data_IF_282842485250
#
_entry.id   IF_282842485250
#
_cell.length_a   1.000
_cell.length_b   1.000
_cell.length_c   1.000
_cell.angle_alpha   90.00
_cell.angle_beta   90.00
_cell.angle_gamma   90.00
#
_symmetry.space_group_name_H-M   'P 1'
#
loop_
_entity.id
_entity.type
_entity.pdbx_description
1 polymer ?
#
# COMPACT_ATOMS: atom_id res chain seq x y z
N UNK A 1 2.23 -15.01 -19.25
CA UNK A 1 0.95 -14.56 -19.50
C UNK A 1 0.84 -13.25 -18.81
N UNK A 2 1.38 -12.67 -17.43
CA UNK A 2 0.51 -12.27 -16.46
C UNK A 2 1.29 -10.44 -16.58
N UNK A 3 2.65 -10.47 -17.37
CA UNK A 3 3.20 -9.46 -17.73
C UNK A 3 2.29 -8.85 -18.99
N UNK A 4 1.93 -9.89 -19.98
CA UNK A 4 1.22 -9.57 -21.30
C UNK A 4 -0.35 -8.87 -21.02
N UNK A 5 -0.82 -9.26 -20.27
CA UNK A 5 -2.26 -8.88 -19.49
C UNK A 5 -2.15 -7.36 -18.82
N UNK A 6 -0.98 -7.49 -18.19
CA UNK A 6 -0.89 -5.94 -17.23
C UNK A 6 -0.62 -5.13 -18.34
N UNK A 7 0.43 -5.44 -19.47
CA UNK A 7 0.70 -4.20 -20.90
C UNK A 7 -0.40 -4.17 -21.31
N UNK A 8 -1.70 -5.42 -22.09
CA UNK A 8 -2.71 -4.72 -22.50
C UNK A 8 -3.74 -4.15 -21.81
N UNK A 9 -3.54 -3.84 -20.90
CA UNK A 9 -4.29 -3.85 -19.17
C UNK A 9 -4.24 -1.70 -19.73
N UNK A 10 -2.28 -1.65 -19.79
CA UNK A 10 -2.39 -0.30 -19.66
C UNK A 10 -3.22 0.53 -20.34
N UNK A 11 -4.25 -0.16 -21.31
CA UNK A 11 -5.15 0.94 -23.06
C UNK A 11 -6.41 0.86 -22.15
N UNK A 12 -6.32 0.55 -20.41
CA UNK A 12 -7.64 0.94 -19.66
C UNK A 12 -7.73 2.27 -19.24
N UNK A 13 -6.54 2.88 -19.16
CA UNK A 13 -5.99 4.24 -18.78
C UNK A 13 -6.64 5.31 -19.44
N UNK A 14 -6.47 5.57 -20.81
CA UNK A 14 -6.85 6.35 -21.80
C UNK A 14 -8.15 6.13 -22.01
N UNK A 15 -8.80 5.10 -22.07
CA UNK A 15 -9.87 4.43 -22.27
C UNK A 15 -11.06 5.74 -20.99
N UNK A 16 -10.86 5.15 -19.77
CA UNK A 16 -11.06 5.72 -18.72
C UNK A 16 -11.17 7.32 -18.66
N UNK A 17 -9.70 8.03 -18.92
CA UNK A 17 -9.85 9.48 -18.99
C UNK A 17 -10.74 9.95 -19.94
N UNK A 18 -10.70 9.20 -21.19
CA UNK A 18 -11.88 9.56 -22.56
C UNK A 18 -13.09 9.39 -21.93
N UNK A 19 -13.69 8.16 -22.00
CA UNK A 19 -14.65 8.02 -20.78
C UNK A 19 -14.92 9.31 -20.17
N UNK A 20 -14.28 9.25 -19.16
CA UNK A 20 -15.10 10.09 -18.33
C UNK A 20 -15.70 12.02 -18.66
N UNK A 21 -14.16 12.12 -19.69
CA UNK A 21 -14.31 13.35 -20.50
C UNK A 21 -15.16 13.57 -21.62
N UNK A 22 -15.97 12.42 -22.43
CA UNK A 22 -16.53 12.53 -23.38
C UNK A 22 -18.27 12.02 -23.50
N UNK A 23 -18.31 11.28 -22.12
CA UNK A 23 -19.88 10.96 -21.94
C UNK A 23 -20.13 10.62 -20.17
N UNK A 24 -21.37 11.19 -20.33
CA UNK A 24 -22.18 10.86 -18.94
C UNK A 24 -22.59 9.20 -18.71
N UNK A 25 -21.10 7.93 -18.37
CA UNK A 25 -21.35 7.02 -17.75
C UNK A 25 -21.31 7.15 -16.29
N UNK A 26 -22.32 5.81 -16.07
CA UNK A 26 -23.02 5.99 -14.50
C UNK A 26 -21.28 5.81 -13.83
N UNK A 27 -21.21 6.67 -12.43
CA UNK A 27 -20.22 6.59 -11.69
C UNK A 27 -19.52 5.07 -11.49
N UNK A 28 -20.59 4.20 -11.14
CA UNK A 28 -20.52 2.53 -10.78
C UNK A 28 -19.67 1.98 -11.88
N UNK A 29 -19.86 2.41 -13.16
CA UNK A 29 -18.79 2.18 -13.83
C UNK A 29 -17.58 2.41 -14.21
N UNK A 30 -17.08 3.82 -13.91
CA UNK A 30 -16.39 5.00 -13.43
C UNK A 30 -15.23 4.39 -12.99
N UNK A 31 -15.78 3.76 -12.14
CA UNK A 31 -15.16 3.34 -10.34
C UNK A 31 -14.68 2.14 -10.88
N UNK A 32 -14.94 1.31 -11.67
CA UNK A 32 -14.49 -0.02 -11.79
C UNK A 32 -14.29 -0.20 -12.72
N UNK A 33 -13.91 0.80 -13.71
CA UNK A 33 -12.85 0.91 -14.59
C UNK A 33 -11.43 1.33 -14.37
N UNK A 34 -12.01 2.62 -13.48
CA UNK A 34 -10.85 3.11 -12.83
C UNK A 34 -9.73 2.40 -11.76
N UNK A 35 -10.45 1.32 -11.37
CA UNK A 35 -9.98 0.25 -10.38
C UNK A 35 -8.88 -0.74 -11.07
N UNK A 36 -9.85 -1.03 -12.23
CA UNK A 36 -9.34 -1.95 -13.24
C UNK A 36 -7.78 -1.14 -13.53
N UNK A 37 -7.79 -0.05 -14.17
CA UNK A 37 -6.73 0.70 -14.80
C UNK A 37 -5.62 1.08 -14.13
N UNK A 38 -6.22 1.23 -12.57
CA UNK A 38 -4.89 1.57 -11.65
C UNK A 38 -4.00 0.46 -11.53
N UNK A 39 -4.12 -1.03 -11.98
CA UNK A 39 -3.35 -2.21 -11.80
C UNK A 39 -2.30 -2.30 -12.58
N UNK A 40 -2.60 -1.96 -13.38
CA UNK A 40 -1.55 -2.33 -14.69
C UNK A 40 -0.38 -1.00 -14.29
N UNK A 41 -1.01 -0.33 -14.25
CA UNK A 41 -0.40 1.49 -14.14
C UNK A 41 0.45 1.35 -13.00
N UNK A 42 -0.21 1.00 -11.65
CA UNK A 42 0.84 0.88 -10.83
C UNK A 42 2.20 -0.17 -11.05
N UNK A 43 1.62 -1.71 -11.52
CA UNK A 43 3.19 -2.13 -11.91
C UNK A 43 3.75 -1.46 -12.89
N UNK A 44 3.66 -1.26 -13.86
CA UNK A 44 4.38 -0.36 -14.82
C UNK A 44 5.40 0.60 -14.14
N UNK A 45 4.50 1.35 -13.35
CA UNK A 45 5.73 2.56 -11.93
C UNK A 45 6.89 1.64 -11.28
N UNK A 46 6.32 0.33 -10.70
CA UNK A 46 6.72 -0.64 -10.05
C UNK A 46 8.03 -1.03 -11.14
N UNK A 47 8.15 -1.21 -11.88
CA UNK A 47 8.63 -2.26 -12.85
C UNK A 47 9.83 -0.50 -13.57
N UNK A 48 9.23 0.43 -13.63
CA UNK A 48 10.41 1.63 -13.76
C UNK A 48 11.15 1.93 -12.78
N UNK A 49 10.30 1.96 -11.61
CA UNK A 49 11.44 2.37 -10.73
C UNK A 49 11.96 1.18 -10.03
N UNK A 50 12.62 0.00 -10.47
CA UNK A 50 13.16 -0.88 -10.34
C UNK A 50 14.39 -0.68 -11.37
N UNK A 51 14.19 -0.85 -12.83
CA UNK A 51 14.70 -0.42 -13.51
C UNK A 51 15.65 1.08 -13.43
N UNK A 52 15.27 1.96 -12.63
CA UNK A 52 15.75 3.42 -12.43
C UNK A 52 16.94 3.09 -10.93
N UNK A 53 15.45 2.28 -10.41
CA UNK A 53 17.18 1.96 -8.85
C UNK A 53 18.80 1.60 -9.32
N UNK A 54 18.37 0.17 -10.60
CA UNK A 54 19.26 -0.38 -10.86
C UNK A 54 20.71 0.61 -11.38
N UNK A 55 20.54 1.95 -11.87
CA UNK A 55 20.94 2.02 -12.42
C UNK A 55 21.88 4.02 -11.23
N UNK A 56 21.32 3.54 -10.02
CA UNK A 56 21.21 4.95 -9.68
C UNK A 56 21.93 4.75 -8.17
N UNK A 57 22.16 3.25 -8.07
CA UNK A 57 23.44 2.86 -6.69
C UNK A 57 22.16 2.63 -5.70
N UNK A 58 22.75 2.15 -4.75
CA UNK A 58 21.64 1.05 -3.73
C UNK A 58 21.23 2.66 -3.01
N UNK A 59 21.31 3.75 -2.87
CA UNK A 59 21.41 4.85 -1.82
C UNK A 59 20.65 5.74 -2.42
N UNK A 60 20.17 6.10 -4.00
CA UNK A 60 19.62 6.54 -4.88
C UNK A 60 18.14 5.72 -5.15
N UNK A 61 18.33 4.36 -5.34
CA UNK A 61 17.52 3.44 -5.91
C UNK A 61 17.18 2.92 -4.95
N UNK A 62 17.34 2.61 -3.31
CA UNK A 62 16.23 2.31 -2.26
C UNK A 62 15.33 3.61 -2.41
N UNK A 63 15.47 4.92 -1.91
CA UNK A 63 14.84 6.06 -2.17
C UNK A 63 13.85 6.22 -3.09
N UNK A 64 13.86 6.07 -4.61
CA UNK A 64 13.52 6.01 -5.90
C UNK A 64 12.71 4.97 -5.66
N UNK A 65 12.72 3.46 -5.11
CA UNK A 65 11.82 2.45 -4.85
C UNK A 65 11.25 2.79 -3.50
N UNK A 66 11.21 3.18 -2.65
CA UNK A 66 10.91 3.36 -1.57
C UNK A 66 9.20 4.77 -1.70
N UNK A 67 9.50 5.37 -2.65
CA UNK A 67 8.91 6.64 -3.14
C UNK A 67 7.72 6.14 -3.73
N UNK A 68 8.13 5.73 -5.20
CA UNK A 68 7.45 5.48 -6.39
C UNK A 68 7.18 4.54 -6.13
N UNK A 69 7.34 3.44 -5.50
CA UNK A 69 6.81 1.74 -5.08
C UNK A 69 5.46 1.73 -4.62
N UNK A 70 4.99 3.09 -3.65
CA UNK A 70 4.02 3.73 -3.50
C UNK A 70 3.86 4.82 -4.07
N UNK A 71 3.78 5.23 -4.75
CA UNK A 71 2.94 6.21 -5.96
C UNK A 71 1.96 5.93 -5.87
N UNK A 72 1.03 4.91 -6.64
CA UNK A 72 -0.50 4.89 -6.68
C UNK A 72 -1.05 5.08 -5.54
N UNK A 73 -1.07 4.62 -4.34
CA UNK A 73 -1.31 5.10 -2.95
C UNK A 73 -1.28 6.20 -2.48
N UNK A 74 0.03 6.80 -2.33
CA UNK A 74 0.09 8.26 -2.48
C UNK A 74 -0.62 9.30 -2.80
N UNK A 75 -0.55 8.89 -4.47
CA UNK A 75 -1.50 10.09 -5.13
C UNK A 75 -2.84 9.53 -5.14
N UNK A 76 -3.23 8.40 -5.03
CA UNK A 76 -5.38 8.03 -4.43
C UNK A 76 -5.12 8.76 -2.97
N UNK A 77 -4.72 8.51 -2.04
CA UNK A 77 -4.49 9.39 -1.05
C UNK A 77 -4.35 11.06 -1.12
N UNK A 78 -3.38 11.40 -1.74
CA UNK A 78 -3.39 12.87 -1.89
C UNK A 78 -4.43 13.51 -2.58
N UNK A 79 -5.38 13.07 -3.53
CA UNK A 79 -6.42 13.34 -4.41
C UNK A 79 -7.85 13.06 -3.54
N UNK A 80 -7.64 11.77 -2.41
CA UNK A 80 -8.69 12.07 -2.40
C UNK A 80 -8.60 13.35 -0.53
N UNK A 81 -7.73 13.21 0.14
CA UNK A 81 -7.62 14.34 1.07
C UNK A 81 -8.20 15.50 0.19
N UNK A 82 -7.40 15.95 -0.65
CA UNK A 82 -8.32 17.26 -1.83
C UNK A 82 -9.72 17.08 -1.72
N UNK A 83 -10.48 16.03 -2.08
CA UNK A 83 -11.91 16.13 -2.00
C UNK A 83 -12.34 16.12 -0.68
N UNK A 84 -11.62 16.17 0.46
CA UNK A 84 -11.84 15.98 2.08
C UNK A 84 -12.26 14.89 2.57
N UNK A 85 -11.93 13.60 1.60
CA UNK A 85 -12.45 12.19 1.70
C UNK A 85 -11.43 11.79 2.39
N UNK A 86 -11.24 12.47 4.22
CA UNK A 86 -10.45 11.94 4.79
C UNK A 86 -10.39 10.29 6.09
N UNK A 87 -11.58 9.91 5.84
CA UNK A 87 -11.97 8.46 5.95
C UNK A 87 -11.67 7.39 5.13
N UNK A 88 -11.97 8.23 4.06
CA UNK A 88 -11.29 7.61 2.83
C UNK A 88 -10.03 7.14 2.59
N UNK A 89 -9.28 8.03 3.04
CA UNK A 89 -7.42 8.13 3.41
C UNK A 89 -7.29 7.30 4.37
N UNK A 90 -7.93 7.41 5.68
CA UNK A 90 -7.30 6.34 6.56
C UNK A 90 -7.78 5.32 6.25
N UNK A 91 -9.23 4.50 5.81
CA UNK A 91 -9.39 3.44 5.72
C UNK A 91 -8.42 2.75 4.23
N UNK A 92 -8.28 3.19 3.34
CA UNK A 92 -7.56 2.93 2.38
C UNK A 92 -5.86 2.50 2.86
N UNK A 93 -5.28 3.53 3.91
CA UNK A 93 -4.16 3.00 4.23
C UNK A 93 -4.23 2.40 4.96
N UNK A 94 -5.22 1.87 6.06
CA UNK A 94 -5.22 0.74 7.13
C UNK A 94 -5.54 -0.34 6.30
N UNK A 95 -6.54 -0.65 5.57
CA UNK A 95 -6.64 -1.54 4.46
C UNK A 95 -5.46 -1.94 3.64
N UNK A 96 -4.29 -1.17 3.25
CA UNK A 96 -3.29 -1.55 2.24
C UNK A 96 -2.31 -2.28 3.58
N UNK A 97 -2.07 -1.84 4.92
CA UNK A 97 -1.14 -2.22 5.49
C UNK A 97 -1.81 -4.13 5.94
N UNK A 98 -3.12 -3.96 6.60
CA UNK A 98 -4.17 -5.14 7.04
C UNK A 98 -3.71 -6.28 5.52
N UNK A 99 -3.73 -5.60 4.04
CA UNK A 99 -3.81 -6.27 3.08
C UNK A 99 -2.30 -7.20 2.75
N UNK A 100 -1.47 -6.06 2.91
CA UNK A 100 -0.29 -6.46 2.53
C UNK A 100 0.32 -7.89 4.06
N UNK A 101 -0.37 -7.87 5.24
CA UNK A 101 -0.14 -8.54 6.07
C UNK A 101 -0.60 -9.94 6.19
N UNK A 102 -2.40 -9.62 5.45
CA UNK A 102 -3.05 -10.88 5.91
C UNK A 102 -3.02 -11.37 3.80
N UNK A 103 -3.54 -10.98 3.01
CA UNK A 103 -3.91 -11.29 2.25
C UNK A 103 -3.19 -11.40 1.37
N UNK A 104 -1.47 -10.56 0.76
CA UNK A 104 -0.69 -10.97 0.19
C UNK A 104 0.53 -11.78 0.56
N UNK A 105 0.44 -11.87 1.61
CA UNK A 105 1.26 -12.68 2.43
C UNK A 105 1.07 -14.36 2.84
N UNK A 106 -0.75 -13.92 3.02
CA UNK A 106 -1.50 -15.18 3.00
C UNK A 106 -1.82 -16.44 1.56
N UNK A 107 -2.28 -15.74 0.93
CA UNK A 107 -1.96 -16.20 -0.66
C UNK A 107 -0.59 -16.09 -1.10
N UNK A 108 0.63 -15.80 -0.90
CA UNK A 108 1.62 -16.49 -0.87
C UNK A 108 2.59 -17.56 -0.39
N UNK A 109 2.30 -17.54 0.85
CA UNK A 109 2.16 -19.16 2.01
C UNK A 109 1.29 -20.42 1.33
N UNK A 110 -0.15 -19.86 0.91
CA UNK A 110 -1.44 -20.62 0.06
C UNK A 110 -0.21 -21.06 -0.86
N UNK A 111 -0.12 -19.91 -1.89
CA UNK A 111 0.44 -20.78 -3.24
C UNK A 111 1.82 -21.17 -3.03
N UNK A 112 3.25 -21.10 -2.09
CA UNK A 112 4.00 -21.67 -2.23
C UNK A 112 4.19 -23.11 -1.30
N UNK A 113 3.22 -22.99 -0.34
CA UNK A 113 3.28 -24.49 0.38
C UNK A 113 4.19 -24.35 1.59
N UNK A 114 4.40 -25.44 1.66
CA UNK A 114 6.20 -25.69 2.69
C UNK A 114 7.05 -25.24 2.41
N UNK A 115 7.68 -24.12 3.00
CA UNK A 115 9.21 -23.71 3.00
C UNK A 115 9.38 -22.85 4.26
N UNK A 116 10.94 -22.31 4.36
CA UNK A 116 11.20 -21.30 5.51
C UNK A 116 10.75 -19.73 5.48
N UNK A 117 10.99 -18.88 6.25
CA UNK A 117 10.46 -17.40 6.34
C UNK A 117 11.92 -17.00 7.49
N UNK A 118 12.54 -16.45 6.57
CA UNK A 118 13.26 -15.19 7.41
C UNK A 118 12.75 -14.46 8.78
N UNK A 119 12.96 -15.03 9.66
CA UNK A 119 12.73 -14.69 11.11
C UNK A 119 13.09 -13.09 11.47
N UNK A 120 14.46 -12.89 11.12
CA UNK A 120 14.92 -11.78 11.53
C UNK A 120 14.68 -10.09 11.16
N UNK A 121 13.89 -10.44 9.76
CA UNK A 121 13.67 -9.31 8.86
C UNK A 121 12.17 -9.66 8.76
N UNK A 122 11.62 -10.69 9.06
CA UNK A 122 10.09 -10.67 9.62
C UNK A 122 9.87 -9.83 10.92
N UNK A 123 10.96 -10.54 12.17
CA UNK A 123 10.76 -9.39 13.54
C UNK A 123 10.99 -8.18 13.25
N UNK A 124 12.04 -7.40 12.45
CA UNK A 124 12.15 -5.90 11.86
C UNK A 124 10.89 -5.63 11.32
N UNK A 125 10.37 -6.09 10.61
CA UNK A 125 9.21 -5.64 9.77
C UNK A 125 7.90 -5.41 10.86
N UNK A 126 7.96 -6.78 11.38
CA UNK A 126 5.90 -6.18 12.58
C UNK A 126 6.74 -5.13 13.85
N UNK A 127 8.28 -5.58 13.94
CA UNK A 127 8.27 -4.31 14.75
C UNK A 127 8.57 -2.96 14.55
N UNK A 128 8.71 -2.54 13.04
CA UNK A 128 8.57 -1.03 12.78
C UNK A 128 6.89 -1.17 12.98
N UNK A 129 6.02 -2.06 12.54
CA UNK A 129 4.30 -1.68 12.03
C UNK A 129 3.76 -1.91 13.84
N UNK A 130 4.73 -2.61 14.65
CA UNK A 130 4.12 -2.26 15.53
C UNK A 130 4.86 -1.26 16.76
N UNK A 131 5.85 -0.46 16.27
CA UNK A 131 5.89 0.62 16.83
C UNK A 131 5.00 2.15 16.32
N UNK A 132 4.83 1.59 14.77
CA UNK A 132 3.92 2.38 13.82
C UNK A 132 2.71 2.59 14.50
N UNK A 133 2.00 1.54 15.03
CA UNK A 133 0.54 1.52 16.03
C UNK A 133 0.80 1.82 17.10
N UNK A 134 2.35 1.66 17.89
CA UNK A 134 1.75 2.36 19.38
C UNK A 134 1.92 4.04 18.87
N UNK A 135 2.76 4.82 18.28
CA UNK A 135 2.85 6.23 17.92
C UNK A 135 1.58 6.38 17.26
N UNK A 136 0.64 5.94 16.39
CA UNK A 136 -0.60 6.18 15.71
C UNK A 136 -1.45 6.27 16.98
N UNK A 137 -1.41 5.78 18.15
CA UNK A 137 -2.34 5.86 19.45
C UNK A 137 -2.31 7.50 19.54
N UNK A 138 -1.40 8.17 19.58
CA UNK A 138 -1.05 9.45 20.15
C UNK A 138 -2.01 10.23 19.37
N UNK A 139 -2.21 10.77 17.97
CA UNK A 139 -3.15 11.51 17.78
C UNK A 139 -4.72 10.55 17.38
N UNK A 140 -5.07 9.02 17.66
CA UNK A 140 -6.02 8.39 17.49
C UNK A 140 -6.56 8.37 18.41
N UNK A 141 -6.61 8.03 19.84
CA UNK A 141 -7.00 8.11 21.16
C UNK A 141 -7.91 10.00 20.99
N UNK A 142 -7.11 10.68 21.12
CA UNK A 142 -8.00 12.21 21.55
C UNK A 142 -8.92 12.15 20.04
N UNK A 143 -8.87 11.59 19.22
CA UNK A 143 -9.87 11.34 17.93
C UNK A 143 -10.88 10.81 18.43
N UNK A 144 -11.01 10.35 19.06
CA UNK A 144 -12.21 8.97 19.47
C UNK A 144 -13.77 10.21 19.99
N UNK A 145 -12.83 10.82 20.65
CA UNK A 145 -14.16 11.97 21.36
C UNK A 145 -13.87 13.23 20.35
N UNK A 146 -15.55 13.81 19.95
CA UNK A 146 -15.40 14.81 18.89
C UNK A 146 -15.29 14.57 17.71
N UNK A 147 -15.20 16.12 17.03
CA UNK A 147 -14.64 16.13 15.66
C UNK A 147 -13.17 15.05 15.16
N UNK A 148 -12.71 14.05 14.21
CA UNK A 148 -11.59 13.36 14.19
C UNK A 148 -10.68 14.41 14.02
N UNK A 149 -11.35 15.29 12.66
CA UNK A 149 -10.52 15.88 11.61
C UNK A 149 -10.10 17.39 12.09
N UNK A 150 -10.68 17.86 13.70
CA UNK A 150 -9.78 19.12 14.18
C UNK A 150 -8.59 19.35 14.00
N UNK A 151 -7.82 20.40 14.04
CA UNK A 151 -6.85 21.18 13.64
C UNK A 151 -5.99 20.20 14.83
N UNK A 152 -6.47 20.41 15.66
CA UNK A 152 -5.48 19.88 17.04
C UNK A 152 -4.59 17.92 16.77
N UNK A 153 -5.99 17.52 16.15
CA UNK A 153 -5.39 16.17 16.08
C UNK A 153 -4.38 16.26 14.52
N UNK A 154 -4.25 16.93 13.91
CA UNK A 154 -3.22 17.00 12.70
C UNK A 154 -2.41 17.62 13.24
N UNK A 155 -2.27 18.51 13.98
CA UNK A 155 -1.13 18.96 14.51
C UNK A 155 -0.27 18.10 15.53
N UNK A 156 -0.80 17.16 16.13
CA UNK A 156 -0.08 15.88 16.73
C UNK A 156 0.07 14.91 16.46
N UNK A 157 -0.13 14.81 14.78
CA UNK A 157 0.23 13.50 13.85
C UNK A 157 1.36 14.20 13.05
N UNK A 158 1.55 15.31 13.46
CA UNK A 158 2.79 15.63 12.68
C UNK A 158 4.17 14.67 13.50
N UNK A 159 4.53 15.24 14.61
CA UNK A 159 5.48 15.21 15.71
C UNK A 159 5.96 13.19 15.30
N UNK A 160 4.65 12.93 15.28
CA UNK A 160 4.97 11.36 15.05
C UNK A 160 4.99 11.34 13.53
N UNK A 161 4.36 11.61 12.91
CA UNK A 161 4.79 11.21 10.87
C UNK A 161 6.64 11.22 10.88
N UNK A 162 7.26 12.60 11.91
CA UNK A 162 8.19 12.96 11.58
C UNK A 162 9.24 11.31 12.22
N UNK A 163 8.85 11.39 13.17
CA UNK A 163 9.65 10.38 13.96
C UNK A 163 9.27 8.59 13.48
N UNK A 164 8.18 8.43 12.43
CA UNK A 164 8.21 7.23 12.00
C UNK A 164 9.07 7.19 10.60
N UNK A 165 9.16 8.60 9.60
CA UNK A 165 9.80 8.96 8.40
C UNK A 165 11.47 8.93 9.25
N UNK A 166 11.96 9.15 10.78
CA UNK A 166 13.13 8.93 10.59
C UNK A 166 13.44 7.33 11.29
N UNK A 167 12.15 7.03 11.49
CA UNK A 167 12.94 5.10 12.23
C UNK A 167 12.79 4.72 10.53
N UNK A 168 12.53 5.37 9.48
CA UNK A 168 12.11 4.54 8.11
C UNK A 168 13.53 4.83 7.48
N UNK A 169 14.19 6.33 7.48
CA UNK A 169 15.27 6.89 7.00
C UNK A 169 16.70 5.48 7.89
N UNK A 170 16.39 5.46 8.64
CA UNK A 170 17.71 4.98 9.58
C UNK A 170 17.39 3.61 9.00
N UNK A 171 16.63 2.82 9.40
CA UNK A 171 16.26 1.40 8.94
C UNK A 171 16.72 1.15 7.53
N UNK A 172 16.22 1.64 6.25
CA UNK A 172 16.83 2.16 5.16
C UNK A 172 18.15 1.99 5.35
N UNK A 173 18.63 3.05 5.53
CA UNK A 173 20.60 3.28 5.19
C UNK A 173 21.10 2.16 6.31
N UNK A 174 20.35 1.92 7.02
CA UNK A 174 21.05 0.48 7.91
C UNK A 174 21.33 -1.31 6.89
N UNK A 175 19.95 -1.02 6.26
CA UNK A 175 19.22 -2.19 5.58
C UNK A 175 20.62 -2.06 4.15
N UNK A 176 20.46 -0.32 3.26
CA UNK A 176 21.47 -0.79 2.71
C UNK A 176 23.02 -0.63 2.80
N UNK A 177 23.55 -0.58 3.98
CA UNK A 177 24.93 -0.48 4.30
C UNK A 177 25.17 -1.75 4.84
N UNK A 178 24.15 -2.84 5.08
CA UNK A 178 24.45 -4.31 5.44
C UNK A 178 24.33 -5.05 4.15
N UNK A 179 23.97 -3.97 2.88
CA UNK A 179 23.92 -4.81 1.54
C UNK A 179 25.13 -4.65 0.70
N UNK A 180 25.46 -3.22 1.35
CA UNK A 180 26.64 -3.06 0.31
C UNK A 180 28.06 -4.02 0.52
N UNK A 181 28.10 -4.14 1.94
CA UNK A 181 29.06 -5.15 1.71
C UNK A 181 29.06 -6.37 1.74
N UNK A 182 27.71 -7.22 0.67
CA UNK A 182 27.44 -8.41 0.10
C UNK A 182 27.81 -8.09 -1.70
N UNK A 183 27.24 -6.88 -2.22
CA UNK A 183 28.00 -6.02 -3.31
C UNK A 183 28.75 -5.65 -3.84
N UNK A 184 29.76 -6.21 -3.61
CA UNK A 184 31.06 -5.34 -4.17
C UNK A 184 31.44 -6.66 -5.43
N UNK A 185 31.70 -6.62 -6.26
CA UNK A 185 31.53 -7.43 -7.63
C UNK A 185 30.34 -7.99 -8.56
N UNK A 186 29.50 -6.93 -8.79
CA UNK A 186 29.15 -7.80 -10.41
C UNK A 186 29.25 -6.94 -11.50
N UNK A 187 29.69 -6.60 -12.22
CA UNK A 187 29.96 -6.01 -13.31
C UNK A 187 29.14 -6.91 -14.39
N UNK A 188 27.89 -7.21 -13.82
CA UNK A 188 26.84 -7.84 -14.72
C UNK A 188 26.34 -6.15 -15.48
N UNK A 189 26.52 -6.52 -16.80
CA UNK A 189 25.66 -5.75 -18.00
C UNK A 189 24.06 -5.76 -17.02
N UNK A 190 23.88 -4.23 -16.83
CA UNK A 190 22.31 -3.80 -16.70
C UNK A 190 21.24 -4.50 -17.93
N UNK A 191 21.09 -5.76 -17.62
CA UNK A 191 19.84 -6.20 -18.49
C UNK A 191 18.55 -5.47 -18.30
N UNK A 192 18.14 -4.09 -18.69
CA UNK A 192 17.33 -3.31 -18.28
C UNK A 192 17.09 -2.08 -19.12
N UNK A 193 15.34 -1.30 -18.73
CA UNK A 193 15.74 -0.27 -19.50
C UNK A 193 16.70 0.85 -19.14
N UNK A 194 16.93 1.88 -20.52
CA UNK A 194 18.00 2.80 -19.95
C UNK A 194 17.28 3.70 -18.55
N UNK A 195 18.31 4.26 -18.31
CA UNK A 195 17.64 5.10 -16.99
C UNK A 195 16.50 6.35 -17.62
N UNK A 196 17.25 7.11 -18.86
CA UNK A 196 16.44 7.69 -19.47
C UNK A 196 14.75 7.51 -19.95
N UNK A 197 14.65 5.94 -20.24
CA UNK A 197 13.58 5.34 -20.64
C UNK A 197 12.65 5.13 -19.38
N UNK A 198 13.65 4.32 -18.19
CA UNK A 198 12.92 4.59 -17.49
C UNK A 198 12.50 5.79 -16.64
N UNK A 199 13.27 6.49 -16.32
CA UNK A 199 12.07 8.02 -15.89
C UNK A 199 11.23 8.45 -16.66
N UNK A 200 11.39 8.17 -18.11
CA UNK A 200 10.21 8.41 -18.88
C UNK A 200 8.88 7.87 -18.87
N UNK A 201 9.28 6.60 -18.65
CA UNK A 201 7.99 5.56 -18.44
C UNK A 201 7.10 5.93 -17.11
N UNK A 202 8.35 6.09 -16.00
CA UNK A 202 7.54 6.14 -14.60
C UNK A 202 6.77 7.60 -14.73
N UNK A 203 7.50 8.83 -15.06
CA UNK A 203 6.78 9.69 -15.31
C UNK A 203 5.10 9.40 -15.90
N UNK A 204 5.45 9.20 -17.34
CA UNK A 204 3.93 9.38 -17.84
C UNK A 204 2.81 8.59 -17.33
N UNK A 205 3.72 7.28 -16.56
CA UNK A 205 2.56 6.19 -15.85
C UNK A 205 2.21 6.91 -14.41
N UNK A 206 2.82 7.59 -14.01
CA UNK A 206 2.50 9.10 -12.55
C UNK A 206 1.77 9.70 -13.00
N UNK A 207 1.75 10.19 -14.37
CA UNK A 207 0.76 11.36 -14.71
C UNK A 207 -0.61 10.57 -15.03
N UNK A 208 -0.67 9.82 -15.88
CA UNK A 208 -1.82 9.10 -16.08
C UNK A 208 -2.47 7.76 -14.94
N UNK A 209 -1.41 7.90 -13.62
CA UNK A 209 -2.34 7.21 -12.29
C UNK A 209 -3.34 8.49 -11.51
N UNK A 210 -2.35 9.52 -11.91
CA UNK A 210 -3.39 10.36 -11.04
C UNK A 210 -4.45 11.04 -12.22
N UNK A 211 -4.34 11.26 -12.89
CA UNK A 211 -5.95 11.36 -14.04
C UNK A 211 -6.61 10.09 -13.32
N UNK A 212 -6.79 8.95 -13.94
CA UNK A 212 -7.29 8.15 -13.65
C UNK A 212 -7.71 7.64 -11.95
N UNK A 213 -6.81 8.35 -10.87
CA UNK A 213 -7.28 8.05 -9.18
C UNK A 213 -8.17 9.41 -9.39
N UNK A 214 -8.19 10.47 -9.69
CA UNK A 214 -9.30 11.62 -9.97
C UNK A 214 -10.59 10.82 -10.42
N UNK A 215 -10.96 10.25 -11.01
CA UNK A 215 -11.93 9.66 -11.33
C UNK A 215 -12.21 8.40 -10.96
N UNK A 216 -11.74 7.42 -10.18
CA UNK A 216 -11.62 6.74 -8.62
C UNK A 216 -12.03 7.62 -7.69
N UNK A 217 -11.39 8.31 -7.23
CA UNK A 217 -12.06 8.70 -6.19
C UNK A 217 -13.35 9.39 -6.34
N UNK A 218 -13.38 10.81 -7.48
CA UNK A 218 -14.97 11.29 -7.66
C UNK A 218 -16.15 10.55 -7.71
N UNK A 219 -15.91 9.42 -8.26
CA UNK A 219 -16.76 8.24 -8.23
C UNK A 219 -16.90 7.48 -7.23
N UNK A 220 -16.34 7.82 -6.14
CA UNK A 220 -16.12 6.49 -5.19
C UNK A 220 -17.26 6.57 -4.57
N UNK A 221 -18.06 7.69 -3.82
CA UNK A 221 -18.97 8.05 -2.88
C UNK A 221 -20.18 7.29 -3.53
N UNK A 222 -20.27 7.34 -4.91
CA UNK A 222 -21.77 7.21 -5.96
C UNK A 222 -21.79 5.49 -5.84
N UNK A 223 -20.10 5.04 -6.09
CA UNK A 223 -20.35 3.63 -5.98
C UNK A 223 -20.46 2.97 -4.85
N UNK A 224 -20.30 3.76 -3.63
CA UNK A 224 -20.41 2.77 -2.37
C UNK A 224 -22.39 3.41 -1.98
N UNK A 225 -22.50 3.84 -2.81
CA UNK A 225 -24.28 4.50 -2.58
C UNK A 225 -25.05 3.44 -3.24
N UNK A 226 -24.94 3.01 -4.35
CA UNK A 226 -25.52 2.20 -5.47
C UNK A 226 -24.88 0.70 -5.13
N UNK A 227 -23.35 0.51 -4.61
CA UNK A 227 -23.42 -1.07 -4.00
C UNK A 227 -24.12 -0.90 -2.61
N UNK A 228 -24.34 -0.11 -1.94
CA UNK A 228 -24.86 -0.94 -0.56
C UNK A 228 -24.28 -0.67 0.48
N UNK A 229 -22.75 -0.03 0.30
CA UNK A 229 -21.16 -0.12 1.12
C UNK A 229 -21.17 0.93 1.75
N UNK A 230 -20.50 1.20 2.82
CA UNK A 230 -20.11 2.54 3.42
C UNK A 230 -18.41 3.01 2.25
N UNK A 231 -18.56 4.13 2.53
CA UNK A 231 -17.36 4.40 1.77
C UNK A 231 -15.81 4.31 2.76
N UNK A 232 -16.00 4.06 3.59
CA UNK A 232 -14.98 3.37 5.09
C UNK A 232 -14.54 2.08 4.15
N UNK A 233 -15.87 1.43 3.69
CA UNK A 233 -15.45 -0.54 3.62
C UNK A 233 -14.70 -0.02 2.23
N UNK A 234 -15.72 0.51 1.36
CA UNK A 234 -14.69 0.51 -0.04
C UNK A 234 -13.51 1.05 0.00
N UNK A 235 -12.83 2.38 0.45
CA UNK A 235 -11.76 2.36 0.58
C UNK A 235 -11.12 1.03 1.35
N UNK A 236 -10.93 0.68 2.84
CA UNK A 236 -10.67 -0.01 3.34
C UNK A 236 -10.21 -1.94 2.59
N UNK A 237 -10.75 -1.80 1.83
CA UNK A 237 -11.22 -3.54 1.12
C UNK A 237 -10.97 -3.31 -0.35
N UNK A 238 -11.70 -2.60 -0.94
CA UNK A 238 -11.57 -2.61 -2.15
C UNK A 238 -10.31 -1.56 -3.15
N UNK A 239 -10.41 -0.45 -2.61
CA UNK A 239 -9.00 0.68 -2.73
C UNK A 239 -7.99 0.09 -2.29
N UNK A 240 -7.54 -0.51 -1.16
CA UNK A 240 -6.73 -1.09 -0.79
C UNK A 240 -6.47 -2.15 -1.44
N UNK A 241 -7.14 -3.32 -1.88
CA UNK A 241 -6.68 -4.42 -2.79
C UNK A 241 -6.16 -3.66 -4.09
N UNK A 242 -6.63 -2.99 -5.12
CA UNK A 242 -5.97 -2.02 -5.96
C UNK A 242 -5.07 -1.84 -6.08
N UNK A 243 -5.09 -0.92 -5.10
CA UNK A 243 -3.12 -0.57 -5.07
C UNK A 243 -2.37 -1.66 -4.98
N UNK A 244 -2.39 -2.32 -3.82
CA UNK A 244 -1.64 -3.42 -3.55
C UNK A 244 -1.51 -4.47 -4.79
N UNK A 245 -2.81 -5.23 -5.14
CA UNK A 245 -2.41 -6.12 -6.28
C UNK A 245 -1.20 -5.74 -7.58
N UNK A 246 -1.25 -5.27 -7.97
CA UNK A 246 -0.09 -4.58 -8.84
C UNK A 246 0.98 -4.69 -8.38
N UNK A 247 1.73 -4.43 -7.76
CA UNK A 247 2.69 -4.20 -6.67
C UNK A 247 3.16 -5.41 -6.03
N UNK A 248 2.13 -5.69 -5.25
CA UNK A 248 2.89 -7.05 -4.53
C UNK A 248 1.82 -8.26 -4.65
N UNK A 249 1.27 -8.34 -6.23
CA UNK A 249 0.75 -9.47 -6.44
C UNK A 249 2.33 -10.40 -7.08
N UNK A 250 2.89 -9.58 -7.35
CA UNK A 250 4.21 -10.52 -7.85
C UNK A 250 4.75 -11.12 -6.49
N UNK A 251 4.62 -10.91 -5.30
CA UNK A 251 5.21 -11.77 -4.31
C UNK A 251 4.33 -12.82 -3.85
N UNK A 252 3.11 -13.24 -4.48
CA UNK A 252 2.21 -14.33 -4.67
C UNK A 252 3.02 -15.34 -6.30
N UNK A 253 3.48 -14.73 -6.59
CA UNK A 253 3.45 -15.44 -8.15
C UNK A 253 5.23 -15.95 -7.86
N UNK A 254 6.51 -15.04 -6.82
CA UNK A 254 7.18 -15.32 -6.25
C UNK A 254 7.29 -16.46 -5.08
N UNK A 255 6.29 -16.34 -4.59
CA UNK A 255 6.00 -17.74 -3.33
C UNK A 255 6.01 -19.51 -4.57
N UNK A 256 4.77 -18.87 -5.79
CA UNK A 256 4.71 -20.37 -6.72
C UNK A 256 5.62 -20.94 -6.85
N UNK A 257 6.38 -20.01 -7.38
CA UNK A 257 7.95 -20.53 -8.22
C UNK A 257 9.04 -20.90 -6.89
N UNK A 258 8.54 -21.52 -5.85
CA UNK A 258 9.37 -21.80 -4.35
C UNK A 258 10.05 -20.52 -3.46
N UNK A 259 9.93 -19.29 -3.89
CA UNK A 259 10.64 -18.46 -3.16
C UNK A 259 10.21 -17.70 -2.17
N UNK A 260 9.66 -19.01 -1.32
CA UNK A 260 8.67 -18.55 -0.57
C UNK A 260 9.30 -17.59 0.74
N UNK A 261 10.74 -17.91 1.31
CA UNK A 261 11.54 -17.20 1.83
C UNK A 261 11.13 -15.06 1.44
N UNK A 262 11.62 -15.19 -0.08
CA UNK A 262 11.56 -13.67 -0.54
C UNK A 262 10.06 -13.24 -0.25
N UNK A 263 9.01 -14.11 -0.75
CA UNK A 263 7.92 -13.26 -1.22
C UNK A 263 7.46 -12.73 0.58
N UNK A 264 7.54 -13.42 1.69
CA UNK A 264 7.59 -13.20 3.01
C UNK A 264 7.96 -11.92 3.02
N UNK A 265 9.16 -11.72 2.81
CA UNK A 265 10.06 -10.20 3.07
C UNK A 265 9.34 -9.19 2.25
N UNK A 266 8.53 -9.80 1.41
CA UNK A 266 8.25 -8.46 0.52
C UNK A 266 6.96 -8.03 0.55
N UNK A 267 6.11 -8.75 1.19
CA UNK A 267 4.76 -8.87 2.10
C UNK A 267 4.82 -7.74 2.97
N UNK A 268 5.74 -8.69 4.10
CA UNK A 268 6.24 -7.63 5.23
C UNK A 268 6.99 -6.45 5.37
N UNK A 269 8.05 -6.20 4.24
CA UNK A 269 8.59 -4.94 4.27
C UNK A 269 7.30 -3.88 4.09
N UNK A 270 6.60 -4.63 2.73
CA UNK A 270 5.48 -3.66 2.01
C UNK A 270 4.74 -2.78 3.40
N UNK A 271 4.22 -4.30 4.11
CA UNK A 271 3.47 -3.17 5.11
C UNK A 271 4.09 -2.26 6.07
N UNK A 272 5.37 -2.72 6.25
CA UNK A 272 6.06 -2.00 7.14
C UNK A 272 6.55 -0.70 6.73
N UNK A 273 6.60 -0.84 5.12
CA UNK A 273 6.81 0.88 4.16
C UNK A 273 5.38 1.52 4.14
N UNK A 274 4.06 0.73 4.25
CA UNK A 274 3.16 1.69 4.70
C UNK A 274 3.05 2.44 5.51
N UNK A 275 3.30 1.45 6.68
CA UNK A 275 2.73 2.19 8.53
C UNK A 275 4.12 3.18 8.31
N UNK A 276 5.28 2.84 8.51
CA UNK A 276 6.50 3.98 8.53
C UNK A 276 6.60 4.79 7.62
N UNK A 277 6.24 5.03 6.28
CA UNK A 277 6.68 5.67 5.18
C UNK A 277 5.36 6.08 4.64
N UNK A 278 4.96 5.43 4.29
CA UNK A 278 3.58 5.92 3.63
C UNK A 278 2.50 6.72 4.51
N UNK A 279 2.04 6.18 5.21
CA UNK A 279 1.11 7.20 6.46
C UNK A 279 1.55 8.33 6.76
N UNK A 280 2.87 8.42 7.39
CA UNK A 280 3.29 9.62 7.66
C UNK A 280 3.43 10.75 6.58
N UNK A 281 3.86 10.00 5.43
CA UNK A 281 4.25 10.77 4.43
C UNK A 281 3.20 12.03 3.81
N UNK A 282 2.03 10.79 3.68
CA UNK A 282 0.91 11.65 3.86
C UNK A 282 0.08 12.90 4.60
N UNK A 283 0.24 11.69 5.47
CA UNK A 283 0.00 13.39 6.59
C UNK A 283 0.55 14.80 6.67
N UNK A 284 1.91 14.52 6.23
CA UNK A 284 2.81 15.41 6.06
C UNK A 284 2.59 16.43 4.32
N UNK A 285 2.39 15.78 3.39
CA UNK A 285 2.10 15.96 2.53
C UNK A 285 0.62 16.34 2.68
N UNK A 286 -0.21 16.45 3.27
CA UNK A 286 -1.55 16.95 3.07
C UNK A 286 -1.26 18.31 3.58
N UNK A 287 -0.75 19.25 4.29
CA UNK A 287 -0.65 20.04 4.81
C UNK A 287 -0.10 21.27 3.94
N UNK A 288 0.32 21.01 2.53
CA UNK A 288 0.28 21.68 1.15
C UNK A 288 -1.32 21.50 0.73
N UNK A 289 -2.29 21.00 0.87
CA UNK A 289 -3.88 20.97 0.76
C UNK A 289 -4.70 21.31 1.79
N UNK A 290 -5.03 19.78 2.54
CA UNK A 290 -6.02 20.19 3.43
C UNK A 290 -5.08 18.82 4.91
N UNK A 291 -4.82 19.49 6.09
CA UNK A 291 -4.29 18.79 7.10
C UNK A 291 -4.47 17.52 7.42
N UNK A 292 -4.23 16.34 7.00
CA UNK A 292 -5.01 15.09 7.05
C UNK A 292 -4.14 14.71 8.83
N UNK A 293 -5.67 14.49 9.73
CA UNK A 293 -5.63 14.03 10.87
C UNK A 293 -5.59 12.56 11.06
N UNK A 294 -4.49 11.83 11.91
CA UNK A 294 -4.01 10.44 11.60
C UNK A 294 -5.09 10.29 12.93
N UNK A 295 -6.19 10.42 13.33
CA UNK A 295 -7.50 10.12 13.79
C UNK A 295 -8.24 8.72 13.80
N UNK A 296 -7.44 7.54 13.26
CA UNK A 296 -7.65 6.47 13.49
C UNK A 296 -8.65 6.13 14.08
N UNK A 297 -10.00 5.22 13.42
CA UNK A 297 -11.05 5.05 14.78
C UNK A 297 -10.75 3.33 15.32
N UNK A 298 -11.08 3.18 16.56
CA UNK A 298 -11.10 2.18 17.21
C UNK A 298 -10.84 1.01 16.14
N UNK A 299 -11.65 0.61 15.37
CA UNK A 299 -11.85 -1.03 14.29
C UNK A 299 -10.76 -0.61 13.71
N UNK A 300 -10.18 0.40 13.33
CA UNK A 300 -8.45 0.77 12.50
C UNK A 300 -7.71 -0.02 12.86
N UNK A 301 -7.74 0.67 14.02
CA UNK A 301 -6.23 0.52 15.39
C UNK A 301 -6.21 -1.14 15.96
N UNK A 302 -7.79 -2.21 16.25
CA UNK A 302 -8.21 -2.73 16.62
C UNK A 302 -7.36 -4.03 15.32
N UNK A 303 -8.35 -3.63 14.48
CA UNK A 303 -7.81 -4.51 13.25
C UNK A 303 -6.37 -4.24 12.99
N UNK A 304 -5.40 -3.57 12.42
CA UNK A 304 -3.96 -2.93 12.46
C UNK A 304 -3.44 -4.29 13.90
N UNK A 305 -4.08 -4.11 14.49
CA UNK A 305 -3.10 -4.85 16.36
C UNK A 305 -3.31 -6.50 15.81
N UNK A 306 -5.17 -6.37 15.53
CA UNK A 306 -5.18 -8.08 14.93
C UNK A 306 -4.28 -8.70 13.71
N UNK A 307 -4.53 -8.07 12.70
CA UNK A 307 -3.48 -8.49 11.65
C UNK A 307 -2.04 -8.65 12.24
N UNK A 308 -1.19 -7.87 12.76
CA UNK A 308 -0.02 -7.89 13.67
C UNK A 308 0.08 -9.02 14.33
N UNK A 309 -0.69 -9.12 15.29
CA UNK A 309 -0.95 -10.34 16.18
C UNK A 309 -0.77 -11.53 15.62
N UNK A 310 -1.94 -11.94 14.95
CA UNK A 310 -1.67 -12.81 13.78
C UNK A 310 -0.53 -13.44 13.15
N UNK A 311 -0.28 -12.52 12.07
CA UNK A 311 0.95 -12.51 11.04
C UNK A 311 1.94 -12.98 11.95
N UNK A 312 2.39 -12.36 13.15
CA UNK A 312 3.28 -12.62 14.46
C UNK A 312 3.42 -14.20 14.71
N UNK A 313 2.69 -14.55 15.42
CA UNK A 313 2.30 -15.72 15.56
C UNK A 313 2.10 -16.89 14.45
N UNK A 314 1.55 -16.19 13.14
CA UNK A 314 2.06 -17.83 12.10
C UNK A 314 3.25 -17.64 11.68
N UNK A 315 4.05 -16.61 11.98
CA UNK A 315 5.33 -16.53 11.14
C UNK A 315 6.80 -17.24 12.37
N UNK A 316 6.54 -16.74 13.81
CA UNK A 316 7.29 -17.22 14.55
C UNK A 316 7.88 -18.56 14.57
N UNK A 317 7.51 -18.82 14.04
CA UNK A 317 8.15 -20.90 13.92
C UNK A 317 9.12 -20.53 12.46
N UNK A 318 9.11 -19.79 11.87
CA UNK A 318 10.08 -19.65 10.98
C UNK A 318 9.72 -20.42 9.76
N UNK A 319 8.62 -21.13 9.21
CA UNK A 319 8.20 -21.82 8.75
C UNK A 319 6.90 -21.73 7.82
N UNK A 320 6.77 -21.97 6.53
CA UNK A 320 5.28 -21.81 5.67
C UNK A 320 4.84 -22.86 5.65
N UNK A 321 3.63 -22.56 5.48
CA UNK A 321 2.05 -23.80 5.25
C UNK A 321 1.16 -23.41 4.34
N UNK A 322 0.51 -24.08 3.82
CA UNK A 322 -1.45 -23.67 3.23
C UNK A 322 -1.82 -23.98 4.30
N UNK A 323 -1.54 -24.57 5.04
CA UNK A 323 -2.64 -24.02 6.65
C UNK A 323 -2.23 -22.82 6.86
N UNK A 324 -1.02 -22.28 7.36
CA UNK A 324 -1.26 -21.16 7.94
C UNK A 324 -1.13 -19.84 6.84
N UNK A 325 -0.66 -19.96 5.49
CA UNK A 325 -1.75 -19.05 4.51
C UNK A 325 -3.29 -18.89 4.72
N UNK A 326 -4.34 -20.09 4.38
CA UNK A 326 -5.61 -20.00 4.75
C UNK A 326 -6.39 -19.36 6.02
N UNK A 327 -5.12 -19.55 7.39
CA UNK A 327 -5.65 -18.84 8.39
C UNK A 327 -5.37 -17.07 8.43
N UNK A 328 -4.27 -16.72 7.18
CA UNK A 328 -4.14 -15.15 6.77
C UNK A 328 -5.38 -15.06 6.38
N UNK A 329 -5.83 -15.61 5.07
CA UNK A 329 -6.53 -15.04 4.16
C UNK A 329 -8.11 -14.75 5.11
N UNK A 330 -8.67 -15.97 6.13
CA UNK A 330 -9.42 -16.37 6.53
C UNK A 330 -10.03 -15.26 7.41
N UNK A 331 -8.61 -14.15 8.65
CA UNK A 331 -8.31 -13.58 9.20
C UNK A 331 -8.52 -12.44 8.44
N UNK A 332 -8.40 -11.98 7.35
CA UNK A 332 -8.42 -10.96 6.27
C UNK A 332 -10.05 -11.12 6.16
N UNK A 333 -10.87 -12.21 5.64
CA UNK A 333 -12.14 -12.12 5.71
C UNK A 333 -12.87 -11.88 7.16
N UNK A 334 -12.03 -12.53 8.30
CA UNK A 334 -12.87 -11.54 9.16
C UNK A 334 -12.49 -10.52 9.36
N UNK A 335 -11.65 -9.52 8.86
CA UNK A 335 -11.36 -8.28 9.57
C UNK A 335 -12.45 -7.46 8.34
N UNK A 336 -12.69 -7.73 7.15
CA UNK A 336 -13.40 -7.20 6.25
C UNK A 336 -15.12 -7.25 6.34
N UNK A 337 -15.62 -8.17 7.13
CA UNK A 337 -16.42 -8.05 7.52
C UNK A 337 -17.06 -7.27 8.40
N UNK A 338 -15.55 -7.38 9.65
CA UNK A 338 -15.89 -6.12 10.60
C UNK A 338 -15.59 -4.49 10.11
N UNK A 339 -14.78 -4.32 8.92
CA UNK A 339 -14.97 -3.21 8.53
C UNK A 339 -16.72 -2.68 7.85
N UNK A 340 -16.94 -3.58 7.02
CA UNK A 340 -18.80 -3.63 6.28
C UNK A 340 -19.43 -3.43 7.35
N UNK A 341 -19.06 -4.15 8.84
CA UNK A 341 -19.76 -3.89 9.86
C UNK A 341 -20.08 -2.52 10.66
N UNK A 342 -18.70 -2.31 10.22
CA UNK A 342 -18.25 -0.87 11.09
C UNK A 342 -19.13 0.40 10.64
N UNK A 343 -19.41 0.48 9.01
CA UNK A 343 -19.72 1.20 8.19
C UNK A 343 -18.79 2.74 8.08
N UNK A 344 -19.25 3.43 7.71
CA UNK A 344 -19.03 5.36 7.94
C UNK A 344 -18.63 5.45 9.21
N UNK A 345 -18.27 6.92 9.34
CA UNK A 345 -18.03 7.33 10.98
C UNK A 345 -18.91 7.99 11.23
N UNK A 346 -20.04 8.10 11.87
CA UNK A 346 -21.51 8.68 12.80
C UNK A 346 -20.72 10.84 12.54
N UNK A 347 -21.52 11.12 11.83
CA UNK A 347 -21.08 12.50 11.47
C UNK A 347 -21.69 13.41 12.99
#
# INVERSE_FOLDING_TARGET
>A
MVRRILISGLALAPVVVALHSLTELGDTTLFLLSALALIPLAWLIGEATEHAAEHTGPGVGGFLNATFGNAPELIIALIAVNEGLTEVVRGSLTGSVVGNLLLVLGFSLVAGGRGEIERWSSFMSLGAIALALALFLVPAIPSWDGNPDRRQIADLSVPVAVVLLVVYLVATVYSLRRHRIVHVSSDEEIEGWSLRLSLGVLGVATVATALVAETLVGSLTEFSRQAGLSDFFVAAVIVAIVGNAAEHGGAVIVAYRGKIKLAAEIALASAAQVAVFLIPAVALLSWLIDPLALGFRQVEVAALAAALAVVAVATAGGKSSRLRGGTLVLAYVGIAIAFLVAGDRPG
#
